data_IF_626749023900
#
_entry.id   IF_626749023900
#
_cell.length_a   1.000
_cell.length_b   1.000
_cell.length_c   1.000
_cell.angle_alpha   90.00
_cell.angle_beta   90.00
_cell.angle_gamma   90.00
#
_symmetry.space_group_name_H-M   'P 1'
#
loop_
_entity.id
_entity.type
_entity.pdbx_description
1 polymer ?
#
# COMPACT_ATOMS: atom_id res chain seq x y z
N UNK A 1 -14.43 -6.03 -6.04
CA UNK A 1 -13.71 -4.48 -5.12
C UNK A 1 -12.12 -4.22 -6.04
N UNK A 2 -10.89 -5.25 -5.86
CA UNK A 2 -9.87 -4.89 -6.76
C UNK A 2 -9.98 -4.70 -8.04
N UNK A 3 -10.31 -5.85 -8.38
CA UNK A 3 -10.80 -5.43 -10.05
C UNK A 3 -11.39 -4.09 -10.40
N UNK A 4 -12.49 -3.88 -9.59
CA UNK A 4 -13.48 -2.94 -10.04
C UNK A 4 -12.53 -1.42 -9.33
N UNK A 5 -11.47 -0.99 -8.43
CA UNK A 5 -10.84 0.00 -8.32
C UNK A 5 -9.61 -0.18 -9.80
N UNK A 6 -8.92 -1.29 -9.89
CA UNK A 6 -8.09 -0.94 -10.95
C UNK A 6 -8.86 -0.83 -12.62
N UNK A 7 -10.52 -0.90 -12.38
CA UNK A 7 -10.85 -0.72 -14.22
C UNK A 7 -10.94 0.40 -13.89
N UNK A 8 -11.41 1.10 -13.02
CA UNK A 8 -11.70 2.81 -12.66
C UNK A 8 -10.79 3.77 -13.27
N UNK A 9 -11.86 4.44 -14.09
CA UNK A 9 -10.49 6.31 -15.09
C UNK A 9 -10.48 6.99 -14.10
N UNK A 10 -9.63 7.25 -13.39
CA UNK A 10 -9.01 8.58 -13.06
C UNK A 10 -8.50 9.17 -13.30
N UNK A 11 -8.13 9.89 -14.42
CA UNK A 11 -7.25 10.61 -14.87
C UNK A 11 -7.33 11.84 -14.96
N UNK A 12 -8.75 12.27 -14.49
CA UNK A 12 -9.22 13.53 -14.30
C UNK A 12 -8.53 14.13 -12.70
N UNK A 13 -8.30 13.52 -11.72
CA UNK A 13 -8.35 13.70 -10.14
C UNK A 13 -6.97 12.68 -10.08
N UNK A 14 -5.94 13.80 -10.08
CA UNK A 14 -4.98 12.82 -9.77
C UNK A 14 -4.49 12.63 -8.26
N UNK A 15 -5.79 13.19 -7.52
CA UNK A 15 -5.74 12.69 -5.76
C UNK A 15 -6.53 11.46 -5.35
N UNK A 16 -7.19 11.30 -6.21
CA UNK A 16 -8.10 9.74 -6.20
C UNK A 16 -7.48 8.17 -6.80
N UNK A 17 -6.74 9.25 -8.03
CA UNK A 17 -5.70 8.16 -8.85
C UNK A 17 -4.46 7.95 -7.68
N UNK A 18 -3.86 8.48 -6.65
CA UNK A 18 -2.94 8.63 -6.04
C UNK A 18 -3.33 7.73 -4.53
N UNK A 19 -4.79 7.68 -4.32
CA UNK A 19 -5.58 7.01 -3.41
C UNK A 19 -5.58 5.75 -3.68
N UNK A 20 -6.03 5.39 -4.85
CA UNK A 20 -6.39 4.02 -5.59
C UNK A 20 -5.26 3.33 -5.47
N UNK A 21 -4.27 4.11 -5.54
CA UNK A 21 -3.02 3.55 -6.36
C UNK A 21 -2.19 2.95 -4.72
N UNK A 22 -2.41 4.01 -3.80
CA UNK A 22 -1.70 3.82 -2.39
C UNK A 22 -2.44 2.21 -1.83
N UNK A 23 -3.56 2.33 -2.09
CA UNK A 23 -4.67 0.96 -1.52
C UNK A 23 -4.29 -0.24 -2.00
N UNK A 24 -3.96 -0.25 -3.29
CA UNK A 24 -3.42 -1.07 -4.65
C UNK A 24 -2.03 -1.82 -3.71
N UNK A 25 -1.20 -0.86 -3.54
CA UNK A 25 -0.03 -1.08 -3.01
C UNK A 25 0.23 -1.82 -1.62
N UNK A 26 -0.90 -1.17 -0.54
CA UNK A 26 -0.58 -1.92 0.41
C UNK A 26 -1.68 -3.53 0.39
N UNK A 27 -2.31 -3.26 -0.57
CA UNK A 27 -2.71 -4.85 -0.99
C UNK A 27 -2.24 -5.54 -1.29
N UNK A 28 -1.44 -5.49 -2.42
CA UNK A 28 0.08 -6.48 -2.70
C UNK A 28 1.02 -6.10 -2.02
N UNK A 29 1.72 -4.97 -1.01
CA UNK A 29 2.04 -5.71 -0.20
C UNK A 29 1.82 -6.10 1.29
N UNK A 30 0.98 -7.42 1.12
CA UNK A 30 0.46 -8.09 1.86
C UNK A 30 -0.04 -7.29 2.89
N UNK A 31 -0.77 -6.17 2.38
CA UNK A 31 -2.01 -5.41 3.71
C UNK A 31 -0.88 -4.78 4.70
N UNK A 32 0.12 -4.52 4.05
CA UNK A 32 1.01 -3.17 5.01
C UNK A 32 -0.16 -2.07 5.10
N UNK A 33 0.28 -1.61 6.34
CA UNK A 33 -0.61 -0.38 6.96
C UNK A 33 0.09 0.90 6.88
N UNK A 34 -1.00 2.04 6.46
CA UNK A 34 -0.71 3.30 5.90
C UNK A 34 0.38 3.40 6.63
N UNK A 35 0.61 3.47 7.78
CA UNK A 35 1.52 4.41 8.44
C UNK A 35 3.22 3.75 7.94
N UNK A 36 3.06 2.62 7.92
CA UNK A 36 3.88 1.68 6.78
C UNK A 36 4.58 2.91 5.91
N UNK A 37 3.46 2.30 5.23
CA UNK A 37 3.86 2.97 3.29
C UNK A 37 4.66 4.03 3.71
N UNK A 38 3.96 5.41 4.39
CA UNK A 38 4.21 6.47 4.83
C UNK A 38 5.80 6.74 4.88
N UNK A 39 6.10 6.35 5.70
CA UNK A 39 7.57 6.03 6.22
C UNK A 39 8.78 5.35 5.65
N UNK A 40 7.77 4.70 4.50
CA UNK A 40 8.60 3.36 3.68
C UNK A 40 9.40 4.48 2.85
N UNK A 41 11.33 4.31 3.16
CA UNK A 41 12.42 4.91 2.63
C UNK A 41 12.54 4.19 1.16
N UNK A 42 13.31 4.36 0.14
CA UNK A 42 14.44 3.91 -0.73
C UNK A 42 15.12 2.81 -0.32
N UNK A 43 15.95 3.25 0.52
CA UNK A 43 16.62 2.37 1.37
C UNK A 43 16.08 1.21 2.02
N UNK A 44 14.21 1.05 1.91
CA UNK A 44 14.54 0.07 2.50
C UNK A 44 14.23 -1.73 1.21
N UNK A 45 14.49 -0.51 0.10
CA UNK A 45 14.17 -1.80 -1.48
C UNK A 45 15.78 -2.36 -1.60
N UNK A 46 15.70 -3.37 -1.55
CA UNK A 46 17.06 -4.33 -1.95
C UNK A 46 16.61 -5.66 -2.64
N UNK A 47 17.37 -5.91 -3.83
CA UNK A 47 17.27 -7.09 -4.98
C UNK A 47 15.93 -7.62 -5.12
N UNK A 48 15.37 -6.12 -5.25
CA UNK A 48 13.82 -6.75 -5.57
C UNK A 48 12.87 -6.96 -4.83
N UNK A 49 12.97 -6.71 -3.28
CA UNK A 49 12.61 -7.14 -2.09
C UNK A 49 12.14 -5.91 -1.58
N UNK A 50 11.31 -5.09 -0.68
CA UNK A 50 11.05 -4.33 0.53
C UNK A 50 11.04 -5.04 1.55
N UNK A 51 11.91 -4.55 2.65
CA UNK A 51 12.19 -4.92 3.69
C UNK A 51 11.91 -3.86 4.73
N UNK A 52 10.87 -3.76 5.76
CA UNK A 52 10.64 -2.96 7.15
C UNK A 52 10.39 -3.62 7.94
N UNK A 53 10.46 -2.29 9.07
CA UNK A 53 9.96 -2.57 10.62
C UNK A 53 8.37 -1.91 11.03
N UNK A 54 7.63 -3.04 10.69
CA UNK A 54 6.28 -2.13 11.41
C UNK A 54 6.45 -1.77 12.79
N UNK A 55 5.61 -0.41 12.45
CA UNK A 55 5.68 0.58 13.55
C UNK A 55 4.41 -0.05 14.64
N UNK A 56 3.34 -0.81 14.52
CA UNK A 56 2.56 -1.28 15.27
C UNK A 56 3.25 -2.17 16.09
N UNK A 57 4.29 -3.14 16.04
CA UNK A 57 4.74 -4.43 16.49
C UNK A 57 6.07 -4.37 16.61
N UNK A 58 6.88 -4.14 16.15
CA UNK A 58 8.12 -3.94 15.69
C UNK A 58 8.91 -5.27 14.89
N UNK A 59 7.68 -5.89 14.41
CA UNK A 59 8.42 -6.92 13.48
C UNK A 59 9.07 -6.06 12.56
N UNK A 60 10.28 -7.11 11.61
CA UNK A 60 10.89 -6.92 10.39
C UNK A 60 9.96 -7.86 9.88
N UNK A 61 9.23 -7.31 8.34
CA UNK A 61 8.72 -7.84 6.99
C UNK A 61 10.07 -7.75 6.15
N UNK A 62 9.57 -8.56 4.96
CA UNK A 62 10.16 -8.68 3.70
C UNK A 62 9.37 -9.24 2.90
N UNK A 63 8.83 -8.40 1.97
CA UNK A 63 7.90 -8.64 0.92
C UNK A 63 9.00 -8.22 -0.26
N UNK A 64 8.85 -9.10 -1.55
CA UNK A 64 8.64 -9.33 -2.53
C UNK A 64 8.08 -8.25 -3.59
N UNK A 65 9.05 -7.27 -4.66
CA UNK A 65 8.52 -6.56 -5.39
C UNK A 65 7.81 -7.35 -6.68
N UNK A 66 6.54 -7.57 -6.54
CA UNK A 66 5.74 -8.13 -7.94
C UNK A 66 5.93 -6.61 -8.44
N UNK A 67 5.47 -7.11 -10.50
CA UNK A 67 5.33 -5.93 -11.19
C UNK A 67 4.53 -4.22 -10.55
N UNK A 68 3.12 -5.22 -9.86
CA UNK A 68 1.97 -4.03 -10.10
C UNK A 68 2.79 -2.97 -9.01
N UNK A 69 3.83 -4.04 -7.91
CA UNK A 69 4.04 -2.95 -7.09
C UNK A 69 5.17 -1.81 -7.59
N UNK A 70 5.89 -2.41 -8.10
CA UNK A 70 7.36 -1.82 -9.56
C UNK A 70 6.63 -0.30 -9.95
N UNK A 71 5.52 -1.18 -10.82
CA UNK A 71 4.68 0.41 -11.61
C UNK A 71 4.12 1.37 -10.74
N UNK A 72 3.72 0.72 -9.59
CA UNK A 72 3.17 2.67 -8.44
C UNK A 72 4.55 2.84 -8.02
N UNK A 73 5.56 2.45 -7.51
CA UNK A 73 6.90 2.68 -6.75
C UNK A 73 7.49 3.70 -8.23
N UNK A 74 7.39 3.17 -9.50
CA UNK A 74 7.72 3.87 -10.52
C UNK A 74 7.36 4.97 -10.87
N UNK A 75 6.32 4.93 -10.80
CA UNK A 75 4.83 6.15 -10.84
C UNK A 75 4.82 7.64 -9.92
N UNK A 76 5.44 7.35 -8.76
CA UNK A 76 5.50 8.19 -7.72
C UNK A 76 6.70 8.74 -7.00
N UNK A 77 7.62 7.78 -7.54
CA UNK A 77 9.11 8.45 -7.16
C UNK A 77 9.72 9.58 -7.60
N UNK A 78 9.94 10.30 -6.43
CA UNK A 78 11.18 11.26 -6.49
C UNK A 78 12.17 11.03 -6.72
N UNK A 79 13.30 11.95 -7.31
CA UNK A 79 14.66 11.88 -7.33
C UNK A 79 15.16 12.35 -6.14
N UNK A 80 14.68 13.58 -5.67
CA UNK A 80 15.04 14.41 -4.39
C UNK A 80 14.59 14.10 -2.95
N UNK A 81 14.26 12.95 -2.94
CA UNK A 81 13.41 12.40 -1.72
C UNK A 81 13.91 10.93 -0.94
N UNK A 82 14.45 11.09 0.15
CA UNK A 82 14.35 9.49 0.17
C UNK A 82 13.14 8.72 0.24
N UNK A 83 12.27 9.01 0.55
CA UNK A 83 11.00 8.62 0.75
C UNK A 83 10.61 7.62 -0.62
N UNK A 84 10.04 6.71 -0.53
CA UNK A 84 9.69 5.91 -1.55
C UNK A 84 8.40 6.76 -2.36
N UNK A 85 7.44 7.39 -1.79
CA UNK A 85 6.17 8.08 -1.86
C UNK A 85 6.02 9.55 -1.57
N UNK A 86 5.73 10.57 -2.13
CA UNK A 86 5.60 12.10 -2.50
C UNK A 86 4.82 12.12 -0.91
N UNK A 87 4.96 11.86 0.12
CA UNK A 87 3.86 11.98 1.35
C UNK A 87 4.56 13.11 2.12
N UNK A 88 5.55 12.37 2.72
CA UNK A 88 6.43 13.09 3.91
C UNK A 88 7.80 13.41 3.07
N UNK A 89 8.24 14.77 3.24
CA UNK A 89 8.83 15.79 3.03
C UNK A 89 10.41 16.36 4.02
N UNK A 90 10.05 15.94 5.09
CA UNK A 90 10.76 15.58 6.53
C UNK A 90 11.52 14.27 6.99
N UNK A 91 13.41 14.30 7.42
CA UNK A 91 13.21 13.40 8.37
C UNK A 91 13.14 13.61 9.72
N UNK A 92 12.62 15.04 9.83
CA UNK A 92 12.65 15.43 11.44
C UNK A 92 11.25 14.49 12.09
N UNK A 93 11.52 14.22 13.13
CA UNK A 93 10.51 13.05 13.70
C UNK A 93 8.86 13.73 14.26
N UNK A 94 9.01 14.77 14.46
CA UNK A 94 7.80 15.82 14.96
C UNK A 94 7.23 15.97 13.66
N UNK A 95 7.86 16.79 12.51
CA UNK A 95 7.37 17.55 11.78
C UNK A 95 6.38 16.31 10.93
N UNK A 96 7.91 14.82 10.41
CA UNK A 96 7.32 13.79 10.16
C UNK A 96 5.52 13.13 10.39
N UNK A 97 5.23 13.14 11.60
CA UNK A 97 4.45 12.70 12.40
C UNK A 97 3.18 13.85 12.03
N UNK A 98 3.97 14.68 12.13
CA UNK A 98 2.04 15.94 11.95
C UNK A 98 1.73 15.65 10.44
N UNK A 99 3.15 15.50 9.67
CA UNK A 99 2.37 15.23 7.54
C UNK A 99 1.91 13.93 7.69
N UNK A 100 2.05 12.96 8.87
CA UNK A 100 1.22 11.69 8.27
C UNK A 100 -0.01 11.58 8.83
N UNK A 101 -0.08 11.98 10.07
CA UNK A 101 -1.73 13.11 10.45
C UNK A 101 -2.36 13.19 9.82
N UNK A 102 -1.81 14.23 8.86
CA UNK A 102 -3.02 15.03 7.80
C UNK A 102 -2.82 14.19 6.97
N UNK A 103 -1.95 13.56 6.12
CA UNK A 103 -1.92 12.72 5.07
C UNK A 103 -2.53 11.55 5.47
N UNK A 104 -3.31 10.65 6.23
CA UNK A 104 -3.86 9.54 6.81
C UNK A 104 -5.28 10.07 6.87
N UNK A 105 -5.80 11.27 7.23
CA UNK A 105 -6.91 11.96 6.75
C UNK A 105 -7.43 12.43 5.54
N UNK A 106 -6.57 12.80 5.01
CA UNK A 106 -6.52 13.06 3.55
C UNK A 106 -7.06 11.95 2.72
N UNK A 107 -6.19 10.87 3.00
CA UNK A 107 -6.17 9.69 2.63
C UNK A 107 -7.50 8.73 2.84
N UNK A 108 -7.92 8.75 3.66
CA UNK A 108 -9.44 7.82 3.84
C UNK A 108 -10.74 9.24 3.85
N UNK A 109 -10.60 10.14 3.33
CA UNK A 109 -11.34 10.96 2.53
C UNK A 109 -11.47 10.98 1.10
N UNK A 110 -10.17 10.48 0.79
CA UNK A 110 -10.47 10.19 -0.95
C UNK A 110 -10.96 8.45 -1.13
N UNK A 111 -10.48 7.51 -0.30
CA UNK A 111 -10.85 6.72 -0.10
C UNK A 111 -12.71 6.56 0.25
N UNK A 112 -13.48 7.29 0.57
CA UNK A 112 -14.65 7.32 0.94
C UNK A 112 -15.32 7.91 -0.26
N UNK A 113 -14.41 9.15 -0.86
CA UNK A 113 -14.75 9.19 -2.24
C UNK A 113 -14.41 8.21 -3.48
N UNK A 114 -14.09 7.32 -3.20
CA UNK A 114 -13.55 6.06 -3.81
C UNK A 114 -14.31 5.26 -4.13
N UNK A 115 -15.38 4.75 -2.40
CA UNK A 115 -15.95 4.14 -2.60
C UNK A 115 -16.91 4.25 -2.65
N UNK A 116 -17.81 5.66 -3.12
CA UNK A 116 -19.15 6.24 -4.12
C UNK A 116 -18.96 5.58 -5.46
N UNK A 117 -17.87 5.06 -6.14
CA UNK A 117 -17.55 4.83 -7.74
C UNK A 117 -17.38 3.34 -7.70
N UNK A 118 -17.95 2.60 -6.25
CA UNK A 118 -17.74 0.97 -6.89
C UNK A 118 -19.67 0.30 -6.68
N UNK A 119 -19.66 -0.79 -7.19
CA UNK A 119 -21.38 -1.07 -6.74
C UNK A 119 -20.57 -2.53 -6.54
N UNK A 120 -21.54 -2.92 -5.31
CA UNK A 120 -22.10 -2.36 -4.23
C UNK A 120 -21.28 -1.27 -4.01
N UNK A 121 -21.98 -0.51 -2.99
CA UNK A 121 -20.88 0.57 -2.52
C UNK A 121 -19.91 -0.10 -0.79
N UNK A 122 -18.83 -0.10 -1.03
CA UNK A 122 -17.75 -0.77 -0.23
C UNK A 122 -17.20 0.14 0.32
N UNK A 123 -17.40 0.27 1.48
CA UNK A 123 -16.87 1.00 2.51
C UNK A 123 -15.39 1.15 2.99
N UNK A 124 -14.40 1.79 2.00
CA UNK A 124 -12.77 1.80 1.71
C UNK A 124 -12.48 2.74 2.81
N UNK A 125 -11.94 2.36 3.81
CA UNK A 125 -10.62 2.60 4.87
C UNK A 125 -8.99 2.32 4.52
N UNK A 126 -8.07 3.15 5.14
CA UNK A 126 -6.88 2.40 5.16
C UNK A 126 -6.53 1.21 5.87
N UNK A 127 -7.74 0.77 6.74
CA UNK A 127 -7.21 -0.56 7.21
C UNK A 127 -7.69 -1.50 6.66
N UNK A 128 -8.76 -1.58 5.35
CA UNK A 128 -9.38 -2.06 4.29
C UNK A 128 -8.56 -3.15 3.36
N UNK A 129 -7.46 -2.92 3.17
CA UNK A 129 -6.52 -3.48 1.82
C UNK A 129 -6.28 -4.86 3.13
N UNK A 130 -5.76 -4.51 4.14
CA UNK A 130 -5.04 -5.15 5.45
C UNK A 130 -6.32 -6.58 5.64
N UNK A 131 -7.42 -6.00 5.84
CA UNK A 131 -8.44 -6.79 5.81
C UNK A 131 -8.86 -7.77 4.95
N UNK A 132 -8.90 -7.41 3.86
CA UNK A 132 -9.45 -7.78 2.73
C UNK A 132 -8.18 -9.04 2.35
N UNK A 133 -6.76 -8.62 2.14
CA UNK A 133 -5.44 -9.34 2.25
C UNK A 133 -5.36 -10.73 2.67
N UNK A 134 -6.42 -10.51 4.13
CA UNK A 134 -6.58 -11.81 4.98
C UNK A 134 -7.87 -12.95 4.43
N UNK A 135 -8.39 -12.19 3.90
CA UNK A 135 -9.64 -13.30 3.35
C UNK A 135 -9.03 -14.20 2.20
N UNK A 136 -9.22 -15.47 2.17
CA UNK A 136 -8.62 -17.00 1.62
C UNK A 136 -8.73 -16.46 -0.09
N UNK A 137 -9.82 -15.51 -0.37
CA UNK A 137 -10.57 -15.76 -1.88
C UNK A 137 -8.79 -14.66 -2.34
N UNK A 138 -8.66 -13.51 -1.23
CA UNK A 138 -7.68 -12.54 -2.09
C UNK A 138 -6.49 -13.03 -1.91
N UNK A 139 -5.83 -14.06 -0.90
CA UNK A 139 -4.60 -14.98 -0.74
C UNK A 139 -4.53 -15.50 -2.44
N UNK A 140 -5.77 -16.78 -2.94
CA UNK A 140 -5.65 -17.03 -4.25
C UNK A 140 -5.99 -15.50 -5.09
N UNK A 141 -6.00 -15.05 -5.18
CA UNK A 141 -6.15 -13.92 -6.32
C UNK A 141 -4.78 -13.20 -6.61
N UNK A 142 -3.88 -13.05 -5.47
CA UNK A 142 -2.48 -12.70 -5.53
C UNK A 142 -1.63 -14.08 -5.60
N UNK A 143 -2.01 -14.96 -5.49
CA UNK A 143 -1.28 -16.39 -5.82
C UNK A 143 -1.02 -16.44 -7.61
N UNK A 144 -2.45 -16.44 -7.85
CA UNK A 144 -2.75 -16.51 -9.26
C UNK A 144 -2.19 -15.43 -10.10
N UNK A 145 -1.72 -13.92 -9.84
CA UNK A 145 -1.39 -13.20 -10.14
C UNK A 145 0.39 -12.85 -9.76
N UNK A 146 0.57 -13.88 -8.77
CA UNK A 146 2.20 -13.73 -8.91
C UNK A 146 2.60 -15.31 -8.98
N UNK A 147 3.95 -15.42 -9.72
CA UNK A 147 4.60 -16.53 -9.61
C UNK A 147 5.31 -17.36 -8.63
N UNK A 148 4.85 -16.92 -7.53
CA UNK A 148 5.38 -17.20 -5.81
C UNK A 148 4.27 -18.32 -5.96
N UNK A 149 5.17 -19.34 -5.37
CA UNK A 149 4.78 -21.15 -4.79
C UNK A 149 4.00 -20.70 -3.58
N UNK A 150 2.72 -21.40 -3.51
CA UNK A 150 2.41 -21.13 -2.42
C UNK A 150 2.87 -21.26 -0.83
N UNK A 151 3.89 -21.99 -1.08
CA UNK A 151 4.63 -22.70 0.21
C UNK A 151 5.32 -21.60 0.82
N UNK A 152 5.61 -20.29 0.16
CA UNK A 152 6.06 -19.06 1.03
C UNK A 152 5.42 -18.17 2.24
N UNK A 153 4.09 -18.14 1.68
CA UNK A 153 3.21 -17.43 2.23
C UNK A 153 2.71 -18.60 3.73
N UNK A 154 2.54 -19.62 3.73
CA UNK A 154 2.19 -20.51 4.80
C UNK A 154 3.40 -20.67 5.88
N UNK A 155 4.82 -20.34 5.69
CA UNK A 155 5.63 -21.14 6.66
C UNK A 155 6.35 -19.51 7.44
N UNK A 156 5.26 -18.49 7.22
CA UNK A 156 5.31 -17.35 8.04
C UNK A 156 4.41 -17.34 9.12
N UNK A 157 3.54 -17.59 9.22
CA UNK A 157 2.63 -17.70 10.75
C UNK A 157 3.85 -17.32 11.22
N UNK A 158 3.13 -15.71 11.93
CA UNK A 158 3.98 -15.48 13.47
C UNK A 158 3.33 -16.59 14.69
N UNK A 159 3.85 -16.98 15.36
CA UNK A 159 3.71 -18.17 16.36
C UNK A 159 3.09 -16.54 17.56
#
# INVERSE_FOLDING_TARGET
MISQLLSIDLKKSKALQFARDLFIFSFYARGMAFVDIVYLKKSNIQNGYITYVRHKTGQELTIRIETRLQNIINQYEKKDSPYLFPILNTEDENKAYSQYEIALNYYNRQLKRLSKLLEPNINLSSYTPRHTWLQPHAIKMYLCQSSVQAWDIVRKKPH
#
